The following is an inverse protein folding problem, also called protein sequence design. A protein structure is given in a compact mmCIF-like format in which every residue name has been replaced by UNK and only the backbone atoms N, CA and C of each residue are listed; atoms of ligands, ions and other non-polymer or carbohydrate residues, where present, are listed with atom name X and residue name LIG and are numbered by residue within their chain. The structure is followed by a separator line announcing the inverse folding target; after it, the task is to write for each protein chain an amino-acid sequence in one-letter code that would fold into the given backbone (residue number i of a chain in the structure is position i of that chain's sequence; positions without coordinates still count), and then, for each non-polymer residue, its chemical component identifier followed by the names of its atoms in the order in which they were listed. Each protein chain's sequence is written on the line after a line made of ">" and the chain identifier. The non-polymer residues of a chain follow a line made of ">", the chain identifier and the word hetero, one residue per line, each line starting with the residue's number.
data_IF_475151765970
#
_entry.id   IF_475151765970
#
_cell.length_a   1.000
_cell.length_b   1.000
_cell.length_c   1.000
_cell.angle_alpha   90.00
_cell.angle_beta   90.00
_cell.angle_gamma   90.00
#
_symmetry.space_group_name_H-M   'P 1'
#
loop_
_entity.id
_entity.type
_entity.pdbx_description
1 polymer ?
#
# COMPACT_ATOMS: atom_id res chain seq x y z
N UNK A 1 20.10 -49.38 10.34
CA UNK A 1 20.66 -48.60 9.27
C UNK A 1 19.96 -47.17 9.43
N UNK A 2 20.62 -46.33 10.45
CA UNK A 2 19.55 -44.61 10.94
C UNK A 2 19.84 -43.79 9.49
N UNK A 3 18.90 -43.38 8.67
CA UNK A 3 19.02 -42.70 7.65
C UNK A 3 18.85 -41.29 8.59
N UNK A 4 20.02 -40.64 8.78
CA UNK A 4 20.51 -39.22 9.48
C UNK A 4 19.35 -38.49 8.23
N UNK A 5 18.20 -37.55 8.83
CA UNK A 5 17.99 -36.27 7.96
C UNK A 5 18.70 -35.06 8.01
N UNK A 6 19.22 -34.92 7.21
CA UNK A 6 20.12 -33.97 7.32
C UNK A 6 19.33 -32.29 7.52
N UNK A 7 18.64 -31.93 8.02
CA UNK A 7 18.35 -30.50 8.31
C UNK A 7 19.04 -29.68 7.97
N UNK A 8 18.53 -29.11 6.75
CA UNK A 8 18.67 -28.08 5.58
C UNK A 8 18.90 -26.60 6.46
N UNK A 9 19.79 -25.92 6.80
CA UNK A 9 20.18 -24.39 7.75
C UNK A 9 19.23 -23.84 6.44
N UNK A 10 18.10 -23.56 6.91
CA UNK A 10 17.56 -22.16 5.77
C UNK A 10 18.42 -21.31 6.55
N UNK A 11 19.35 -20.71 5.39
CA UNK A 11 20.16 -19.17 5.62
C UNK A 11 19.08 -17.99 5.79
N UNK A 12 19.00 -17.82 6.66
CA UNK A 12 17.98 -16.36 6.46
C UNK A 12 18.85 -15.36 6.15
N UNK A 13 18.79 -14.89 5.09
CA UNK A 13 19.31 -14.07 3.68
C UNK A 13 19.07 -13.23 4.73
N UNK A 14 20.33 -12.53 5.63
CA UNK A 14 20.35 -11.10 6.38
C UNK A 14 20.35 -10.25 5.34
N UNK A 15 18.83 -9.82 5.37
CA UNK A 15 18.80 -8.19 5.06
C UNK A 15 19.26 -7.55 5.76
N UNK A 16 19.96 -6.53 4.44
CA UNK A 16 20.92 -5.45 5.27
C UNK A 16 19.67 -4.15 5.56
N UNK A 17 20.29 -4.08 6.89
CA UNK A 17 19.00 -2.49 7.15
C UNK A 17 19.22 -1.43 6.29
N UNK A 18 17.98 -1.15 5.53
CA UNK A 18 18.22 -0.23 4.68
C UNK A 18 17.71 1.06 5.37
N UNK A 19 18.38 1.67 5.29
CA UNK A 19 17.97 3.13 6.04
C UNK A 19 17.64 4.33 4.97
N UNK A 20 16.01 4.56 5.03
CA UNK A 20 15.52 4.99 4.17
C UNK A 20 14.47 6.27 4.39
N UNK A 21 15.03 7.42 4.67
CA UNK A 21 14.29 8.53 5.02
C UNK A 21 13.25 8.85 4.43
N UNK A 22 13.24 9.22 3.44
CA UNK A 22 12.14 9.74 2.01
C UNK A 22 11.41 8.78 1.70
N UNK A 23 10.30 9.08 1.20
CA UNK A 23 9.85 7.72 0.37
C UNK A 23 8.38 8.44 -0.22
N UNK A 24 7.56 7.51 -1.11
CA UNK A 24 6.44 8.02 -1.46
C UNK A 24 5.05 7.22 -1.45
N UNK A 25 4.10 7.34 -0.63
CA UNK A 25 3.02 6.31 -0.49
C UNK A 25 2.00 6.63 -1.40
N UNK A 26 2.09 5.74 -2.24
CA UNK A 26 0.80 5.12 -3.45
C UNK A 26 -0.57 4.66 -2.63
N UNK A 27 -1.74 5.67 -3.07
CA UNK A 27 -2.72 4.98 -2.22
C UNK A 27 -3.70 4.32 -3.84
N UNK A 28 -4.03 3.49 -3.77
CA UNK A 28 -5.11 3.47 -4.81
C UNK A 28 -6.37 2.97 -4.41
N UNK A 29 -7.37 3.77 -4.75
CA UNK A 29 -8.57 3.14 -3.97
C UNK A 29 -9.56 3.33 -5.58
N UNK A 30 -9.91 2.12 -5.11
CA UNK A 30 -11.24 1.47 -6.58
C UNK A 30 -12.20 1.45 -5.59
N UNK A 31 -13.26 1.27 -6.07
CA UNK A 31 -15.09 0.92 -5.52
C UNK A 31 -14.71 -0.37 -4.80
N UNK A 32 -14.38 -1.06 -5.29
CA UNK A 32 -14.20 -2.66 -4.46
C UNK A 32 -13.06 -2.73 -3.87
N UNK A 33 -12.18 -1.79 -3.58
CA UNK A 33 -10.69 -2.19 -3.12
C UNK A 33 -9.88 -0.94 -2.80
N UNK A 34 -9.09 -0.70 -1.61
CA UNK A 34 -7.79 -0.04 -1.74
C UNK A 34 -6.53 -0.65 -1.12
N UNK A 35 -5.54 -0.16 -1.94
CA UNK A 35 -4.16 -0.62 -1.72
C UNK A 35 -2.99 0.34 -1.47
N UNK A 36 -2.29 0.12 -0.56
CA UNK A 36 -1.23 1.30 0.01
C UNK A 36 -0.11 0.70 -0.35
N UNK A 37 0.68 1.11 -1.34
CA UNK A 37 2.57 0.88 -1.62
C UNK A 37 3.04 1.89 -0.65
N UNK A 38 4.37 1.54 -0.23
CA UNK A 38 5.48 2.38 -0.14
C UNK A 38 6.49 2.17 -0.26
N UNK A 39 7.38 3.11 -1.24
CA UNK A 39 8.12 2.69 -2.04
C UNK A 39 9.14 3.84 -1.57
N UNK A 40 10.21 3.92 -2.06
CA UNK A 40 11.77 4.86 -1.92
C UNK A 40 11.62 6.28 -3.19
N UNK A 41 12.01 6.91 -3.39
CA UNK A 41 11.93 7.95 -3.94
C UNK A 41 12.34 7.53 -5.45
N UNK A 42 13.03 6.25 -5.46
CA UNK A 42 13.09 5.35 -7.13
C UNK A 42 12.10 4.63 -7.27
N UNK A 43 11.47 4.45 -6.72
CA UNK A 43 10.05 3.65 -7.29
C UNK A 43 10.53 2.29 -6.64
N UNK A 44 11.16 1.95 -5.54
CA UNK A 44 11.61 0.28 -5.21
C UNK A 44 10.09 0.09 -4.01
N UNK A 45 9.36 -1.01 -3.98
CA UNK A 45 8.36 -1.14 -3.07
C UNK A 45 8.94 -1.46 -1.64
N UNK A 46 8.81 -0.80 -0.52
CA UNK A 46 9.27 -1.27 0.47
C UNK A 46 8.29 -1.78 1.64
N UNK A 47 7.24 -1.74 1.63
CA UNK A 47 6.23 -2.20 2.03
C UNK A 47 4.83 -1.94 0.96
N UNK A 48 3.71 -3.01 1.45
CA UNK A 48 2.55 -2.94 0.69
C UNK A 48 1.32 -3.23 1.77
N UNK A 49 0.26 -2.83 1.82
CA UNK A 49 -0.99 -3.53 2.42
C UNK A 49 -2.57 -3.51 1.93
N UNK A 50 -2.65 -4.02 1.72
CA UNK A 50 -4.58 -3.94 1.11
C UNK A 50 -5.40 -4.12 2.16
N UNK A 51 -6.80 -3.96 1.72
CA UNK A 51 -8.01 -4.12 2.80
C UNK A 51 -8.20 -5.61 3.29
N UNK A 52 -7.92 -6.36 1.45
CA UNK A 52 -8.01 -8.20 1.81
C UNK A 52 -6.87 -8.83 2.71
N UNK A 53 -5.68 -8.35 2.70
CA UNK A 53 -5.14 -8.62 3.91
C UNK A 53 -4.77 -8.44 5.27
N UNK A 54 -5.79 -6.83 5.52
CA UNK A 54 -6.25 -6.95 7.09
C UNK A 54 -7.62 -7.80 7.39
N UNK A 55 -8.02 -8.45 6.59
CA UNK A 55 -9.29 -9.44 6.26
C UNK A 55 -10.09 -9.12 6.19
N UNK A 56 -10.59 -8.02 5.35
CA UNK A 56 -11.68 -7.66 5.10
C UNK A 56 -12.06 -8.00 3.77
N UNK A 57 -13.51 -9.25 3.72
CA UNK A 57 -13.43 -10.08 2.31
C UNK A 57 -14.74 -8.92 1.51
N UNK A 58 -14.91 -9.65 0.33
CA UNK A 58 -16.23 -8.83 -0.28
C UNK A 58 -16.21 -7.29 -0.62
N UNK A 59 -17.37 -6.88 -0.54
CA UNK A 59 -17.69 -5.59 -0.13
C UNK A 59 -17.62 -4.57 1.01
N UNK A 60 -16.89 -5.25 2.10
CA UNK A 60 -15.91 -4.58 2.72
C UNK A 60 -14.65 -4.36 3.00
N UNK A 61 -14.03 -4.58 1.46
CA UNK A 61 -13.04 -4.21 0.96
C UNK A 61 -12.77 -2.53 1.21
N UNK A 62 -13.80 -2.09 0.34
CA UNK A 62 -14.34 -1.21 -0.46
C UNK A 62 -14.76 0.26 1.00
N UNK A 63 -14.55 -0.42 1.86
CA UNK A 63 -14.76 1.18 2.93
C UNK A 63 -14.04 2.08 3.75
N UNK A 64 -14.04 2.85 4.09
CA UNK A 64 -12.92 3.67 4.28
C UNK A 64 -12.33 3.14 5.90
N UNK A 65 -12.78 2.11 6.22
CA UNK A 65 -12.39 2.05 7.83
C UNK A 65 -10.97 0.83 7.24
N UNK A 66 -11.26 -0.15 5.92
CA UNK A 66 -10.27 -0.84 5.71
C UNK A 66 -9.23 -0.24 5.37
N UNK A 67 -9.50 0.86 4.62
CA UNK A 67 -8.60 1.66 3.89
C UNK A 67 -7.47 2.01 4.73
N UNK A 68 -8.13 2.82 6.41
CA UNK A 68 -7.23 3.38 7.62
C UNK A 68 -6.40 2.08 7.77
N UNK A 69 -7.10 0.48 8.05
CA UNK A 69 -6.31 -0.24 9.07
C UNK A 69 -5.08 -0.75 7.12
N UNK A 70 -5.51 -0.89 6.53
CA UNK A 70 -4.37 -1.03 5.43
C UNK A 70 -3.25 -0.28 5.17
N UNK A 71 -3.20 0.91 5.62
CA UNK A 71 -2.58 2.14 5.00
C UNK A 71 -1.98 1.89 6.60
N UNK A 72 -2.49 2.15 7.94
CA UNK A 72 -1.86 2.28 9.41
C UNK A 72 -0.91 0.72 9.04
N UNK A 73 -1.48 0.24 8.81
CA UNK A 73 -0.10 -1.35 8.38
C UNK A 73 0.96 -1.44 7.70
N UNK A 74 0.91 -0.93 6.94
CA UNK A 74 1.85 -0.66 5.53
C UNK A 74 2.86 0.89 6.07
N UNK A 75 2.31 1.83 6.75
CA UNK A 75 3.08 3.01 7.54
C UNK A 75 3.93 2.08 8.83
N UNK A 76 3.39 1.59 9.01
CA UNK A 76 4.34 0.55 10.26
C UNK A 76 5.67 0.11 10.14
N UNK A 77 5.52 -0.68 9.31
CA UNK A 77 6.38 -1.81 8.27
C UNK A 77 7.39 -0.81 7.81
N UNK A 78 7.39 0.47 7.42
CA UNK A 78 8.19 1.81 6.65
C UNK A 78 8.73 2.58 7.85
N UNK A 79 7.78 2.46 9.19
CA UNK A 79 8.30 3.13 10.08
C UNK A 79 9.93 2.41 10.86
N UNK A 80 9.79 1.28 10.42
CA UNK A 80 10.57 -0.09 11.22
C UNK A 80 11.98 0.32 10.58
N UNK A 81 12.01 1.03 9.22
CA UNK A 81 12.92 1.22 8.50
C UNK A 81 13.71 2.34 8.48
N UNK A 82 13.10 3.56 9.68
CA UNK A 82 13.72 4.51 9.73
C UNK A 82 12.74 5.98 8.62
N UNK A 83 11.95 4.93 8.20
CA UNK A 83 11.38 6.47 6.78
C UNK A 83 10.58 7.73 7.89
N UNK A 84 10.65 8.91 7.96
CA UNK A 84 10.18 10.01 8.53
C UNK A 84 9.00 10.99 7.90
N UNK A 85 9.54 11.28 6.39
CA UNK A 85 8.84 11.79 5.58
C UNK A 85 8.00 11.02 4.27
N UNK A 86 6.96 11.50 3.74
CA UNK A 86 6.69 10.48 2.68
C UNK A 86 5.71 11.81 2.10
N UNK A 87 5.51 11.72 0.39
CA UNK A 87 4.87 12.15 -0.51
C UNK A 87 3.85 11.23 -0.50
N UNK A 88 2.79 11.53 -0.77
CA UNK A 88 1.55 10.84 -1.05
C UNK A 88 0.75 10.92 -2.45
N UNK A 89 0.76 9.94 -3.08
CA UNK A 89 -0.04 9.93 -4.50
C UNK A 89 -1.30 9.51 -4.47
N UNK A 90 -2.33 9.91 -4.60
CA UNK A 90 -3.54 9.08 -4.72
C UNK A 90 -4.18 9.41 -6.31
N UNK A 91 -4.46 7.96 -6.03
CA UNK A 91 -4.96 7.58 -7.63
C UNK A 91 -6.44 6.52 -7.30
N UNK A 92 -7.63 7.22 -7.94
CA UNK A 92 -8.86 6.27 -8.02
C UNK A 92 -9.62 6.86 -7.34
N UNK A 93 -11.00 6.74 -7.37
CA UNK A 93 -12.49 7.36 -7.11
C UNK A 93 -13.16 6.63 -5.70
N UNK A 94 -12.13 5.79 -5.06
CA UNK A 94 -12.50 4.86 -3.83
C UNK A 94 -13.06 5.69 -2.80
N UNK A 95 -13.90 4.87 -2.00
CA UNK A 95 -14.17 5.51 -0.56
C UNK A 95 -12.68 5.79 0.41
N UNK A 96 -11.69 5.30 0.19
CA UNK A 96 -10.62 4.64 1.15
C UNK A 96 -9.45 6.29 0.72
N UNK A 97 -9.28 6.76 0.09
CA UNK A 97 -8.43 8.12 0.10
C UNK A 97 -8.17 8.72 0.96
N UNK A 98 -9.20 9.42 1.79
CA UNK A 98 -8.94 10.30 2.62
C UNK A 98 -8.37 9.31 3.93
N UNK A 99 -9.13 8.60 4.04
CA UNK A 99 -9.03 7.83 5.42
C UNK A 99 -7.30 6.88 5.09
N UNK A 100 -6.85 6.62 3.94
CA UNK A 100 -5.41 6.30 3.97
C UNK A 100 -4.82 7.41 4.42
N UNK A 101 -4.80 8.43 3.49
CA UNK A 101 -4.06 9.49 4.13
C UNK A 101 -3.63 10.06 5.34
N UNK A 102 -4.89 9.92 6.07
CA UNK A 102 -4.72 10.37 7.67
C UNK A 102 -4.20 9.25 8.48
N UNK A 103 -4.31 7.90 8.00
CA UNK A 103 -3.90 6.59 8.49
C UNK A 103 -2.39 6.62 8.75
N UNK A 104 -1.76 7.45 7.42
CA UNK A 104 -0.43 7.41 7.33
C UNK A 104 0.24 8.47 8.21
N UNK A 105 -0.77 9.82 8.55
CA UNK A 105 -0.41 10.90 8.93
C UNK A 105 -0.38 10.43 10.54
N UNK A 106 -1.49 9.32 11.14
CA UNK A 106 -1.62 9.20 12.52
C UNK A 106 -0.45 8.13 12.87
N UNK A 107 -0.33 7.59 11.92
CA UNK A 107 1.02 6.32 12.11
C UNK A 107 2.55 7.02 12.80
N UNK A 108 2.43 8.24 12.11
CA UNK A 108 3.66 8.73 12.82
C UNK A 108 4.85 9.37 11.27
N UNK A 109 4.64 9.19 10.23
CA UNK A 109 5.01 9.96 8.62
C UNK A 109 4.41 10.91 8.62
N UNK A 110 5.29 11.95 8.71
CA UNK A 110 5.26 13.66 8.03
C UNK A 110 4.60 13.78 6.38
N UNK A 111 3.88 13.97 6.34
CA UNK A 111 3.36 14.46 4.79
C UNK A 111 3.73 15.66 4.57
N UNK A 112 4.39 15.87 3.56
CA UNK A 112 5.13 16.81 2.66
C UNK A 112 4.02 17.16 1.26
N UNK A 113 3.55 15.97 1.03
CA UNK A 113 3.10 16.80 -0.52
C UNK A 113 1.65 15.73 -0.79
N UNK A 114 0.70 15.79 -0.98
CA UNK A 114 -0.47 15.10 -1.56
C UNK A 114 -0.62 15.33 -3.50
N UNK A 115 -0.40 14.70 -3.72
CA UNK A 115 -0.94 14.54 -5.13
C UNK A 115 -1.94 13.24 -5.93
N UNK A 116 -3.05 13.72 -6.51
CA UNK A 116 -3.98 13.23 -6.94
C UNK A 116 -3.63 13.05 -8.62
N UNK A 117 -3.04 11.63 -8.90
CA UNK A 117 -2.44 11.13 -9.89
C UNK A 117 -3.39 10.11 -10.63
N UNK A 118 -4.81 10.00 -10.59
CA UNK A 118 -5.69 9.75 -11.74
C UNK A 118 -5.96 10.28 -12.42
N UNK A 119 -5.59 9.01 -13.21
CA UNK A 119 -5.61 8.53 -14.28
C UNK A 119 -6.92 9.21 -15.72
N UNK A 120 -7.27 9.77 -15.86
CA UNK A 120 -8.12 10.51 -16.76
C UNK A 120 -7.50 10.40 -18.36
N UNK A 121 -8.40 9.84 -19.69
CA UNK A 121 -8.38 9.47 -20.69
C UNK A 121 -8.57 11.19 -21.24
N UNK A 122 -7.68 11.36 -21.94
CA UNK A 122 -8.12 12.94 -23.37
C UNK A 122 -9.08 12.00 -24.52
N UNK A 123 -10.33 11.75 -24.75
CA UNK A 123 -10.69 10.86 -25.71
C UNK A 123 -10.37 9.76 -26.04
N UNK A 124 -9.68 8.96 -25.03
CA UNK A 124 -9.19 7.87 -25.18
C UNK A 124 -10.09 6.61 -26.07
N UNK A 125 -9.58 5.33 -25.54
CA UNK A 125 -10.67 4.28 -26.22
C UNK A 125 -12.17 4.33 -25.80
N UNK A 126 -13.07 3.73 -26.82
CA UNK A 126 -14.18 3.32 -26.90
C UNK A 126 -14.54 2.51 -25.40
N UNK A 127 -15.16 3.32 -24.34
CA UNK A 127 -15.35 2.61 -23.15
C UNK A 127 -16.52 1.33 -23.65
N UNK A 128 -16.64 0.56 -22.75
CA UNK A 128 -17.49 -0.62 -22.51
C UNK A 128 -18.74 -0.32 -22.56
N UNK A 129 -19.79 -1.25 -23.37
CA UNK A 129 -21.38 -0.93 -23.17
C UNK A 129 -21.64 -0.86 -21.45
N UNK A 130 -22.81 -0.79 -21.47
CA UNK A 130 -23.67 -0.74 -20.21
C UNK A 130 -23.91 -2.09 -19.92
N UNK A 131 -23.54 -2.54 -18.52
CA UNK A 131 -23.42 -3.72 -17.67
C UNK A 131 -24.93 -4.50 -17.93
N UNK A 132 -25.40 -5.34 -18.52
CA UNK A 132 -26.49 -6.45 -18.74
C UNK A 132 -26.89 -6.64 -17.38
N UNK A 133 -27.78 -6.24 -16.67
CA UNK A 133 -28.06 -7.05 -15.24
C UNK A 133 -29.66 -7.49 -15.44
#
# INVERSE_FOLDING_TARGET
>A
MAKEKRKGKSTKRRRTPINITAGVVHVLATFNNTIVSITDLQGNVLAWCSAGQVGFAGSRKSTAFAAQLAAERAARSVLDLGMKEVRVHVNGPGAGRESAIRAVQAAGLDITLIKDVTKIPHNGCRPRKRRRV
#
